data_IF_811943832346
#
_entry.id   IF_811943832346
#
_cell.length_a   1.000
_cell.length_b   1.000
_cell.length_c   1.000
_cell.angle_alpha   90.00
_cell.angle_beta   90.00
_cell.angle_gamma   90.00
#
_symmetry.space_group_name_H-M   'P 1'
#
loop_
_entity.id
_entity.type
_entity.pdbx_description
1 polymer ?
#
# COMPACT_ATOMS: atom_id res chain seq x y z
N UNK A 1 30.91 9.17 3.92
CA UNK A 1 30.56 7.81 4.33
C UNK A 1 30.63 6.91 3.24
N UNK A 2 31.38 6.18 3.90
CA UNK A 2 31.98 4.77 2.90
C UNK A 2 30.15 3.98 3.31
N UNK A 3 29.70 3.55 2.16
CA UNK A 3 28.82 2.59 1.99
C UNK A 3 29.54 1.09 1.62
N UNK A 4 28.71 -0.05 2.25
CA UNK A 4 29.07 -1.35 1.68
C UNK A 4 28.15 -1.73 1.21
N UNK A 5 28.28 -2.30 0.02
CA UNK A 5 27.13 -3.15 -0.55
C UNK A 5 26.82 -4.58 -0.27
N UNK A 6 25.45 -4.57 0.09
CA UNK A 6 25.20 -5.90 0.33
C UNK A 6 24.26 -7.11 -0.30
N UNK A 7 24.23 -7.87 0.05
CA UNK A 7 23.19 -8.51 -0.93
C UNK A 7 21.78 -8.47 -0.76
N UNK A 8 20.83 -8.43 -1.93
CA UNK A 8 19.53 -8.34 -1.20
C UNK A 8 18.72 -8.64 -0.81
N UNK A 9 18.11 -8.50 0.43
CA UNK A 9 17.49 -9.10 0.98
C UNK A 9 15.98 -9.34 0.59
N UNK A 10 15.55 -10.88 1.26
CA UNK A 10 14.12 -11.56 0.70
C UNK A 10 12.88 -10.77 1.14
N UNK A 11 13.42 -10.15 2.22
CA UNK A 11 12.27 -9.14 3.33
C UNK A 11 12.69 -8.16 3.99
N UNK A 12 12.31 -7.23 4.05
CA UNK A 12 12.59 -6.09 4.91
C UNK A 12 11.38 -5.42 5.69
N UNK A 13 11.61 -4.74 6.87
CA UNK A 13 10.64 -4.03 7.88
C UNK A 13 10.73 -2.39 7.79
N UNK A 14 9.59 -1.92 7.85
CA UNK A 14 9.80 -0.89 7.71
C UNK A 14 8.62 -0.23 8.63
N UNK A 15 8.92 0.89 10.16
CA UNK A 15 7.90 1.39 11.02
C UNK A 15 7.90 2.80 10.14
N UNK A 16 6.08 2.72 10.20
CA UNK A 16 5.71 3.91 9.68
C UNK A 16 4.28 4.62 10.25
N UNK A 17 4.12 5.82 10.07
CA UNK A 17 2.90 6.19 10.64
C UNK A 17 1.72 6.07 10.08
N UNK A 18 0.83 5.00 10.37
CA UNK A 18 -0.59 4.54 10.19
C UNK A 18 -1.12 5.76 8.93
N UNK A 19 -0.69 6.72 9.13
CA UNK A 19 -1.69 8.26 7.84
C UNK A 19 -0.81 8.03 6.68
N UNK A 20 0.43 7.39 6.64
CA UNK A 20 1.25 6.94 5.22
C UNK A 20 0.80 5.93 4.55
N UNK A 21 0.00 5.33 5.26
CA UNK A 21 -0.17 3.85 4.72
C UNK A 21 -1.05 3.58 3.42
N UNK A 22 -1.40 4.51 3.28
CA UNK A 22 -2.70 4.28 1.78
C UNK A 22 -1.55 4.90 1.05
N UNK A 23 -0.60 6.02 1.35
CA UNK A 23 0.25 6.95 -0.03
C UNK A 23 1.29 5.81 -0.43
N UNK A 24 1.92 4.85 0.86
CA UNK A 24 2.70 4.30 0.28
C UNK A 24 2.48 2.95 -1.07
N UNK A 25 0.93 2.53 -0.42
CA UNK A 25 0.30 1.17 -1.13
C UNK A 25 -0.10 1.82 -2.37
N UNK A 26 -0.59 2.90 -2.12
CA UNK A 26 -0.83 3.97 -3.88
C UNK A 26 0.50 3.90 -4.87
N UNK A 27 1.94 4.23 -4.39
CA UNK A 27 2.74 4.15 -4.63
C UNK A 27 3.68 2.96 -5.03
N UNK A 28 2.68 1.97 -4.27
CA UNK A 28 4.01 0.22 -4.27
C UNK A 28 5.47 0.55 -3.90
N UNK A 29 5.89 1.78 -3.42
CA UNK A 29 7.30 2.05 -3.55
C UNK A 29 6.93 2.79 -1.93
N UNK A 30 8.01 2.25 -0.68
CA UNK A 30 8.24 3.42 0.39
C UNK A 30 9.71 4.59 -0.68
N UNK A 31 9.24 5.71 -0.48
CA UNK A 31 9.85 7.07 -1.01
C UNK A 31 11.16 7.48 0.09
N UNK A 32 12.25 7.79 -0.40
CA UNK A 32 13.13 8.36 0.02
C UNK A 32 12.51 9.80 0.60
N UNK A 33 13.19 9.94 2.37
CA UNK A 33 13.01 11.69 2.70
C UNK A 33 14.22 12.18 3.13
N UNK A 34 14.95 13.22 2.36
CA UNK A 34 16.12 13.88 2.33
C UNK A 34 16.79 13.13 2.72
N UNK A 35 16.99 11.93 2.11
CA UNK A 35 18.80 11.06 2.11
C UNK A 35 18.43 10.42 0.97
N UNK A 36 19.68 9.67 0.40
CA UNK A 36 19.67 9.11 -0.76
C UNK A 36 19.19 7.61 -0.52
N UNK A 37 19.07 7.02 0.36
CA UNK A 37 18.72 5.82 0.54
C UNK A 37 17.48 5.69 1.72
N UNK A 38 16.36 4.70 1.09
CA UNK A 38 15.54 4.08 2.36
C UNK A 38 15.97 3.26 3.22
N UNK A 39 15.58 3.71 4.57
CA UNK A 39 16.48 2.41 5.56
C UNK A 39 15.79 1.65 5.83
N UNK A 40 15.70 0.66 6.16
CA UNK A 40 14.73 -0.76 6.68
C UNK A 40 15.82 -1.67 7.83
N UNK A 41 15.30 -2.59 8.79
CA UNK A 41 15.81 -3.20 9.33
C UNK A 41 15.38 -4.65 8.35
N UNK A 42 16.31 -5.40 8.34
CA UNK A 42 16.22 -6.90 7.65
C UNK A 42 15.47 -8.34 8.66
N UNK A 43 15.26 -7.54 9.47
CA UNK A 43 14.59 -8.88 10.37
C UNK A 43 14.07 -8.34 11.63
N UNK A 44 13.16 -8.93 12.65
CA UNK A 44 12.09 -8.54 13.80
C UNK A 44 13.20 -8.45 14.58
N UNK A 45 14.39 -8.83 15.02
CA UNK A 45 14.65 -8.46 15.92
C UNK A 45 15.71 -7.23 16.26
N UNK A 46 16.63 -6.82 14.84
CA UNK A 46 16.79 -5.37 14.56
C UNK A 46 15.97 -4.27 14.82
N UNK A 47 14.51 -4.77 14.11
CA UNK A 47 13.40 -3.98 13.94
C UNK A 47 12.95 -3.12 15.35
N UNK A 48 12.98 -4.57 16.60
CA UNK A 48 12.44 -4.00 17.79
C UNK A 48 13.84 -3.23 18.53
N UNK A 49 15.37 -3.61 18.69
CA UNK A 49 16.41 -2.40 18.95
C UNK A 49 16.14 -1.51 18.37
N UNK A 50 16.21 -1.41 17.50
CA UNK A 50 16.01 -0.01 16.35
C UNK A 50 14.76 0.62 17.10
N UNK A 51 13.58 0.53 17.34
CA UNK A 51 12.47 1.18 18.15
C UNK A 51 12.67 1.81 19.82
N UNK A 52 13.43 0.49 20.07
CA UNK A 52 13.99 1.09 22.00
C UNK A 52 15.36 2.12 21.40
N UNK A 53 15.73 2.41 20.43
CA UNK A 53 16.44 2.99 20.26
C UNK A 53 16.43 4.53 19.73
N UNK A 54 14.76 4.80 18.81
CA UNK A 54 14.41 5.73 18.25
C UNK A 54 13.29 6.32 18.76
N UNK A 55 12.12 5.47 18.66
CA UNK A 55 10.63 5.69 19.03
C UNK A 55 10.29 5.16 20.62
N UNK A 56 10.68 4.14 21.22
CA UNK A 56 10.56 3.85 22.85
C UNK A 56 11.52 4.24 23.91
N UNK A 57 11.54 5.51 23.09
CA UNK A 57 12.82 6.35 23.98
C UNK A 57 12.24 7.47 25.18
N UNK A 58 10.95 7.41 25.52
CA UNK A 58 9.60 8.33 26.31
C UNK A 58 10.72 9.00 27.53
N UNK A 59 10.85 10.22 27.50
CA UNK A 59 11.29 11.03 27.88
C UNK A 59 12.79 11.35 27.69
N UNK A 60 13.53 10.68 26.90
CA UNK A 60 15.19 10.42 26.88
C UNK A 60 15.18 11.89 26.41
N UNK A 61 15.86 12.49 26.46
CA UNK A 61 16.98 13.79 25.93
C UNK A 61 17.35 13.63 24.50
N UNK A 62 17.13 14.60 23.53
CA UNK A 62 17.82 14.58 21.99
C UNK A 62 18.33 15.69 21.71
N UNK A 63 19.21 16.11 20.97
CA UNK A 63 18.99 17.41 20.55
C UNK A 63 18.49 16.96 18.76
N UNK A 64 17.29 18.38 18.71
CA UNK A 64 17.06 17.89 17.30
C UNK A 64 18.07 18.64 16.18
N UNK A 65 17.40 18.75 15.40
CA UNK A 65 18.19 19.73 13.86
C UNK A 65 17.99 21.11 14.00
N UNK A 66 18.84 21.72 14.22
CA UNK A 66 19.31 23.07 14.96
C UNK A 66 19.91 23.05 15.82
N UNK A 67 20.01 22.59 16.57
CA UNK A 67 21.17 22.55 18.06
C UNK A 67 19.70 22.56 18.97
N UNK A 68 18.16 22.27 18.99
CA UNK A 68 17.72 22.54 20.24
C UNK A 68 17.38 21.05 20.89
N UNK A 69 17.14 21.22 22.53
CA UNK A 69 17.14 20.51 23.15
C UNK A 69 15.29 19.77 23.45
N UNK A 70 15.44 18.58 22.81
CA UNK A 70 14.10 18.44 23.01
C UNK A 70 13.84 16.88 23.68
N UNK A 71 12.62 16.52 24.35
CA UNK A 71 12.04 14.96 24.60
C UNK A 71 11.71 14.13 23.90
N UNK A 72 12.25 13.04 23.53
CA UNK A 72 10.85 11.91 23.18
C UNK A 72 9.64 11.99 23.65
N UNK A 73 8.71 11.54 22.42
CA UNK A 73 7.57 11.85 23.01
C UNK A 73 7.04 11.06 23.38
N UNK A 74 5.78 10.17 23.95
CA UNK A 74 5.02 9.32 24.40
C UNK A 74 5.03 8.48 23.32
N UNK A 75 5.54 7.20 22.89
CA UNK A 75 4.85 6.40 21.82
C UNK A 75 3.78 6.20 21.96
N UNK A 76 2.57 6.04 20.88
CA UNK A 76 1.64 5.90 20.93
C UNK A 76 1.32 4.41 19.56
N UNK A 77 1.35 2.96 19.88
CA UNK A 77 1.28 1.94 18.94
C UNK A 77 0.56 2.52 17.46
N UNK A 78 -0.06 2.80 17.81
CA UNK A 78 -1.87 3.06 17.15
C UNK A 78 -1.73 3.88 16.17
N UNK A 79 -0.51 4.65 16.21
CA UNK A 79 -0.46 5.86 15.46
C UNK A 79 1.05 5.78 14.04
N UNK A 80 0.54 3.90 14.47
CA UNK A 80 1.97 3.86 13.56
C UNK A 80 1.63 1.88 13.31
N UNK A 81 2.24 1.82 11.84
CA UNK A 81 2.14 0.74 11.39
C UNK A 81 3.65 0.03 10.75
N UNK A 82 4.02 -1.09 11.09
CA UNK A 82 5.05 -2.15 10.74
C UNK A 82 4.52 -3.12 9.47
N UNK A 83 5.72 -2.50 8.84
CA UNK A 83 5.30 -2.95 6.95
C UNK A 83 6.75 -4.19 7.16
N UNK A 84 5.76 -5.14 6.51
CA UNK A 84 6.69 -6.49 6.35
C UNK A 84 6.50 -5.88 4.64
N UNK A 85 7.53 -6.07 4.07
CA UNK A 85 8.17 -5.93 2.29
C UNK A 85 8.95 -6.41 1.65
N UNK A 86 8.26 -7.51 0.85
CA UNK A 86 8.98 -8.16 -0.09
C UNK A 86 10.07 -7.09 -1.21
N UNK A 87 10.97 -6.73 -1.31
CA UNK A 87 11.48 -6.06 -1.86
C UNK A 87 11.29 -6.27 -3.86
N UNK A 88 11.14 -5.03 -4.37
CA UNK A 88 11.58 -5.31 -6.03
C UNK A 88 12.03 -4.15 -6.51
N UNK A 89 13.33 -4.68 -6.94
CA UNK A 89 14.34 -3.58 -7.39
C UNK A 89 15.49 -4.00 -7.78
N UNK A 90 16.52 -3.60 -8.34
CA UNK A 90 17.71 -3.69 -8.09
C UNK A 90 18.99 -4.63 -7.25
N UNK A 91 19.00 -5.62 -7.38
CA UNK A 91 19.83 -6.49 -6.31
C UNK A 91 21.34 -5.34 -5.77
N UNK A 92 21.46 -4.78 -6.91
CA UNK A 92 22.89 -4.21 -6.24
C UNK A 92 23.03 -2.64 -6.00
N UNK A 93 21.49 -2.18 -5.43
CA UNK A 93 20.82 -1.03 -5.09
C UNK A 93 20.81 -1.17 -3.31
N UNK A 94 21.36 -2.19 -2.68
CA UNK A 94 21.46 -2.53 -1.41
C UNK A 94 22.55 -2.33 -0.69
N UNK A 95 22.66 -1.68 0.41
CA UNK A 95 23.76 -0.85 1.24
C UNK A 95 23.90 -1.14 2.78
N UNK A 96 24.83 -1.27 3.80
CA UNK A 96 24.97 -0.95 4.88
C UNK A 96 26.17 0.23 4.64
N UNK A 97 25.52 1.28 5.87
CA UNK A 97 26.62 2.09 6.04
C UNK A 97 27.52 1.74 6.82
N UNK A 98 29.09 1.76 6.57
CA UNK A 98 30.08 1.38 7.15
C UNK A 98 30.23 2.62 7.79
N UNK A 99 30.26 1.92 9.20
CA UNK A 99 30.85 3.13 10.40
C UNK A 99 32.36 3.75 10.34
N UNK A 100 32.85 4.59 9.01
CA UNK A 100 33.66 5.11 9.34
C UNK A 100 33.41 6.60 9.72
N UNK A 101 33.36 6.55 10.86
CA UNK A 101 33.08 7.91 11.49
C UNK A 101 34.20 8.93 11.52
N UNK A 102 34.49 10.24 11.63
CA UNK A 102 35.51 11.36 11.37
C UNK A 102 36.19 11.13 12.20
N UNK A 103 38.00 10.65 12.27
CA UNK A 103 38.66 10.80 13.24
C UNK A 103 38.72 11.64 14.55
N UNK A 104 38.69 11.57 15.60
CA UNK A 104 38.15 12.39 16.37
C UNK A 104 36.93 12.47 17.42
N UNK A 105 36.13 11.47 16.93
CA UNK A 105 34.76 11.94 17.44
C UNK A 105 35.07 10.90 18.56
N UNK A 106 33.61 11.44 19.30
CA UNK A 106 34.05 10.77 20.95
C UNK A 106 33.64 9.56 20.62
N UNK A 107 34.21 8.23 22.34
CA UNK A 107 33.85 6.77 21.98
C UNK A 107 32.59 6.51 21.63
N UNK A 108 31.25 7.48 22.80
CA UNK A 108 30.00 7.18 22.60
C UNK A 108 29.77 7.18 21.32
N UNK A 109 30.41 8.40 20.52
CA UNK A 109 29.33 8.33 19.32
C UNK A 109 29.71 7.39 18.49
N UNK A 110 31.04 6.96 18.26
CA UNK A 110 31.02 6.05 18.26
C UNK A 110 30.72 4.81 18.19
N UNK A 111 30.62 4.23 18.81
CA UNK A 111 29.52 3.13 19.16
C UNK A 111 28.04 3.26 19.41
N UNK A 112 27.40 4.84 19.90
CA UNK A 112 26.07 4.50 19.21
C UNK A 112 26.18 3.93 17.70
N UNK A 113 26.39 4.99 16.89
CA UNK A 113 26.99 4.69 15.21
C UNK A 113 27.19 3.41 14.56
N UNK A 114 27.98 2.70 15.85
CA UNK A 114 28.31 1.24 14.93
C UNK A 114 27.02 0.55 15.21
N UNK A 115 26.55 0.69 16.45
CA UNK A 115 25.21 -0.10 17.08
C UNK A 115 23.90 0.06 15.95
N UNK A 116 23.75 1.25 15.48
CA UNK A 116 22.60 1.71 14.46
C UNK A 116 22.72 1.59 13.67
N UNK A 117 23.80 1.78 12.78
CA UNK A 117 24.33 0.93 11.78
C UNK A 117 23.99 -0.37 11.38
N UNK A 118 24.84 -1.24 12.44
CA UNK A 118 24.57 -2.85 12.31
C UNK A 118 22.58 -2.90 12.04
N UNK A 119 21.50 -2.69 13.02
CA UNK A 119 20.83 -2.67 12.77
C UNK A 119 19.56 -2.30 11.61
N UNK A 120 20.01 -1.82 10.65
CA UNK A 120 19.58 -0.94 9.06
C UNK A 120 20.51 -1.68 7.88
N UNK A 121 19.36 -1.50 7.46
CA UNK A 121 20.00 -1.82 5.49
C UNK A 121 19.38 -0.61 4.69
N UNK A 122 19.89 -0.38 4.12
CA UNK A 122 19.47 1.13 2.91
C UNK A 122 19.75 0.30 1.36
N UNK A 123 17.99 1.22 0.67
CA UNK A 123 18.42 0.50 -0.19
C UNK A 123 18.11 2.26 -0.77
N UNK A 124 19.39 2.44 -2.29
CA UNK A 124 19.75 3.62 -3.16
C UNK A 124 18.09 3.77 -3.73
N UNK A 125 18.12 4.95 -3.40
CA UNK A 125 16.83 5.40 -3.97
C UNK A 125 15.37 5.12 -3.81
N UNK A 126 14.18 5.12 -4.46
CA UNK A 126 12.60 4.83 -3.96
C UNK A 126 12.63 3.09 -4.14
N UNK A 127 12.15 2.70 -2.83
CA UNK A 127 12.25 1.15 -3.16
C UNK A 127 10.88 0.71 -3.19
N UNK A 128 10.79 -0.07 -4.27
CA UNK A 128 9.43 -0.30 -5.21
C UNK A 128 9.43 -1.66 -4.25
N UNK A 129 7.96 -2.58 -4.06
CA UNK A 129 7.74 -3.63 -3.92
C UNK A 129 7.06 -4.90 -4.00
N UNK A 130 6.97 -6.13 -4.10
CA UNK A 130 6.04 -6.88 -4.79
C UNK A 130 4.94 -7.34 -4.03
N UNK A 131 5.15 -7.16 -2.88
CA UNK A 131 4.29 -7.26 -1.29
C UNK A 131 4.26 -6.41 -0.14
N UNK A 132 2.85 -6.58 0.44
CA UNK A 132 3.28 -6.02 1.83
C UNK A 132 2.53 -6.64 2.52
N UNK A 133 3.06 -6.85 3.97
CA UNK A 133 2.02 -7.33 5.34
C UNK A 133 2.18 -6.03 5.90
N UNK A 134 1.00 -5.88 6.74
CA UNK A 134 0.86 -4.82 8.24
C UNK A 134 0.71 -5.87 9.09
N UNK A 135 1.78 -5.79 9.69
CA UNK A 135 2.19 -6.20 11.80
C UNK A 135 1.46 -5.06 12.62
N UNK A 136 0.72 -5.19 13.88
CA UNK A 136 0.13 -4.64 14.20
C UNK A 136 1.22 -4.32 15.61
N UNK A 137 1.29 -3.14 15.46
CA UNK A 137 2.68 -2.30 16.37
C UNK A 137 2.55 -2.84 17.59
N UNK A 138 1.26 -2.43 18.56
CA UNK A 138 0.63 -3.42 19.94
C UNK A 138 1.25 -4.31 20.31
N UNK A 139 0.83 -5.24 19.01
CA UNK A 139 1.00 -6.91 19.60
C UNK A 139 2.22 -7.16 19.31
N UNK A 140 3.08 -7.18 18.61
CA UNK A 140 4.14 -7.11 17.94
C UNK A 140 5.05 -6.91 19.28
N UNK A 141 4.93 -5.38 19.95
CA UNK A 141 5.50 -4.92 21.42
C UNK A 141 5.35 -6.00 22.31
N UNK A 142 3.83 -6.19 22.90
CA UNK A 142 3.67 -7.10 23.95
C UNK A 142 3.06 -8.44 23.97
N UNK A 143 3.04 -8.83 23.01
CA UNK A 143 3.46 -10.39 23.10
C UNK A 143 4.31 -11.39 21.62
N UNK A 144 4.86 -10.43 21.22
CA UNK A 144 5.58 -10.58 20.04
C UNK A 144 4.93 -11.23 18.84
N UNK A 145 3.72 -11.06 18.91
CA UNK A 145 3.09 -11.40 17.33
C UNK A 145 3.74 -10.31 16.58
N UNK A 146 3.96 -11.78 15.20
CA UNK A 146 4.51 -11.12 13.75
C UNK A 146 3.73 -12.03 12.83
N UNK A 147 2.69 -11.71 13.24
CA UNK A 147 1.35 -12.37 11.95
C UNK A 147 1.36 -10.69 11.37
N UNK A 148 1.39 -11.03 10.22
CA UNK A 148 1.25 -9.78 8.52
C UNK A 148 -0.09 -10.02 8.54
N UNK A 149 -0.97 -8.84 8.33
CA UNK A 149 -2.14 -8.97 7.47
C UNK A 149 -1.83 -8.48 6.09
N UNK A 150 -1.94 -9.41 5.22
CA UNK A 150 -1.53 -8.77 3.51
C UNK A 150 -2.92 -8.01 2.86
N UNK A 151 -1.82 -6.95 2.22
CA UNK A 151 -2.03 -5.69 2.12
C UNK A 151 -2.14 -5.06 0.61
N UNK A 152 -3.36 -5.51 -0.19
CA UNK A 152 -2.89 -4.81 -1.77
C UNK A 152 -2.63 -3.69 -2.42
N UNK A 153 -1.28 -3.36 -3.01
CA UNK A 153 -1.07 -2.56 -3.65
C UNK A 153 -2.09 -1.55 -4.64
N UNK A 154 -2.55 -0.66 -5.20
CA UNK A 154 -3.07 0.01 -5.75
C UNK A 154 -3.34 -0.32 -7.32
N UNK A 155 -2.12 -1.38 -7.96
CA UNK A 155 -1.75 -1.65 -8.81
C UNK A 155 -2.08 -3.05 -8.97
N UNK A 156 -1.92 -3.76 -7.64
CA UNK A 156 -2.28 -5.37 -7.55
C UNK A 156 -4.14 -5.52 -7.47
N UNK A 157 -4.66 -4.14 -6.84
CA UNK A 157 -6.32 -4.03 -6.60
C UNK A 157 -6.59 -3.93 -8.44
N UNK A 158 -6.11 -3.10 -9.25
CA UNK A 158 -6.29 -2.79 -10.42
C UNK A 158 -6.25 -3.85 -11.74
N UNK A 159 -5.05 -4.46 -11.18
CA UNK A 159 -5.00 -5.50 -11.77
C UNK A 159 -6.21 -7.06 -11.54
N UNK A 160 -6.06 -6.92 -10.36
CA UNK A 160 -7.50 -8.00 -9.45
C UNK A 160 -9.09 -7.28 -10.77
N UNK A 161 -9.12 -5.92 -10.29
CA UNK A 161 -10.30 -5.49 -11.00
C UNK A 161 -10.55 -5.71 -12.84
N UNK A 162 -9.39 -5.48 -13.06
CA UNK A 162 -9.25 -5.87 -14.87
C UNK A 162 -9.57 -7.44 -15.03
N UNK A 163 -8.81 -8.51 -14.34
CA UNK A 163 -8.84 -9.74 -14.63
C UNK A 163 -10.78 -9.86 -14.28
N UNK A 164 -11.07 -9.63 -13.53
CA UNK A 164 -12.70 -9.47 -13.39
C UNK A 164 -13.70 -9.34 -14.44
N UNK A 165 -13.25 -7.83 -14.99
CA UNK A 165 -13.59 -7.58 -15.95
C UNK A 165 -13.72 -7.88 -17.28
N UNK A 166 -12.56 -7.91 -17.48
CA UNK A 166 -12.33 -8.68 -18.79
C UNK A 166 -12.85 -10.31 -18.90
N UNK A 167 -12.79 -10.94 -17.26
CA UNK A 167 -13.83 -12.84 -17.54
C UNK A 167 -15.45 -12.01 -17.84
N UNK A 168 -16.02 -11.14 -17.34
CA UNK A 168 -17.20 -10.83 -17.20
C UNK A 168 -17.94 -10.45 -18.66
N UNK A 169 -16.61 -9.38 -19.44
CA UNK A 169 -16.78 -8.92 -20.86
C UNK A 169 -16.84 -10.47 -21.50
N UNK A 170 -15.99 -11.11 -21.47
CA UNK A 170 -15.61 -12.43 -22.36
C UNK A 170 -17.10 -13.02 -22.09
N UNK A 171 -18.01 -13.30 -20.81
CA UNK A 171 -18.88 -14.44 -20.97
C UNK A 171 -20.31 -13.87 -21.43
N UNK A 172 -20.11 -12.19 -21.00
CA UNK A 172 -21.60 -11.56 -21.79
C UNK A 172 -20.98 -11.49 -24.01
N UNK A 173 -20.17 -11.25 -23.95
CA UNK A 173 -19.89 -11.58 -25.41
C UNK A 173 -20.29 -12.87 -26.01
N UNK A 174 -20.33 -13.74 -24.87
CA UNK A 174 -20.22 -15.03 -25.65
C UNK A 174 -21.68 -15.28 -25.30
N UNK A 175 -22.37 -14.61 -24.37
CA UNK A 175 -23.76 -14.39 -24.65
C UNK A 175 -24.71 -13.84 -25.70
N UNK A 176 -23.67 -13.12 -26.24
CA UNK A 176 -24.77 -12.03 -27.47
C UNK A 176 -24.60 -13.38 -28.85
N UNK A 177 -23.46 -13.95 -28.60
CA UNK A 177 -23.38 -15.17 -30.16
C UNK A 177 -24.45 -16.34 -30.26
N UNK A 178 -25.00 -16.16 -28.98
CA UNK A 178 -26.27 -17.06 -29.05
C UNK A 178 -27.37 -16.51 -28.98
N UNK A 179 -27.94 -15.71 -29.00
CA UNK A 179 -29.10 -14.46 -29.24
C UNK A 179 -29.35 -14.14 -30.61
N UNK A 180 -31.18 -14.19 -30.93
CA UNK A 180 -31.17 -14.07 -32.78
C UNK A 180 -31.42 -13.07 -32.63
N UNK A 181 -30.94 -12.05 -33.94
CA UNK A 181 -31.04 -10.79 -34.59
C UNK A 181 -32.20 -9.82 -33.62
N UNK A 182 -33.13 -11.19 -33.61
CA UNK A 182 -34.74 -9.99 -32.98
C UNK A 182 -33.94 -9.66 -31.36
N UNK A 183 -33.51 -10.40 -30.59
CA UNK A 183 -32.75 -10.24 -29.13
C UNK A 183 -31.69 -9.61 -29.36
N UNK A 184 -30.98 -9.18 -29.94
CA UNK A 184 -30.03 -8.49 -30.15
C UNK A 184 -30.25 -6.94 -30.43
N UNK A 185 -31.34 -6.84 -31.29
CA UNK A 185 -31.61 -5.50 -31.68
C UNK A 185 -32.70 -5.06 -30.32
N UNK A 186 -33.72 -5.71 -29.39
CA UNK A 186 -34.31 -5.73 -28.32
C UNK A 186 -33.31 -5.06 -27.36
N UNK A 187 -32.18 -5.80 -27.45
CA UNK A 187 -31.22 -5.79 -26.25
C UNK A 187 -30.21 -4.41 -26.61
N UNK A 188 -30.41 -3.58 -27.67
CA UNK A 188 -29.56 -2.94 -28.11
C UNK A 188 -29.56 -1.86 -27.13
N UNK A 189 -30.05 -1.21 -26.05
CA UNK A 189 -29.37 -0.01 -25.28
C UNK A 189 -28.62 -1.00 -24.22
N UNK A 190 -28.85 -2.17 -23.73
CA UNK A 190 -28.11 -3.20 -22.77
C UNK A 190 -26.89 -3.08 -23.35
N UNK A 191 -26.77 -3.62 -24.52
CA UNK A 191 -25.26 -4.16 -25.59
C UNK A 191 -24.56 -2.58 -25.40
N UNK A 192 -25.33 -1.34 -25.33
CA UNK A 192 -24.49 -0.25 -25.14
C UNK A 192 -24.18 0.01 -23.94
N UNK A 193 -25.16 0.29 -23.29
CA UNK A 193 -24.62 0.31 -21.23
C UNK A 193 -23.37 -0.71 -21.33
N UNK A 194 -23.49 -1.69 -21.30
CA UNK A 194 -22.33 -2.97 -21.13
C UNK A 194 -21.15 -2.49 -21.79
N UNK A 195 -20.68 -2.02 -23.22
CA UNK A 195 -19.86 -1.79 -23.50
C UNK A 195 -19.21 -0.09 -22.72
N UNK A 196 -20.26 0.58 -22.64
CA UNK A 196 -19.76 1.79 -21.77
C UNK A 196 -19.20 1.78 -20.62
N UNK A 197 -19.57 0.64 -20.02
CA UNK A 197 -19.19 0.56 -18.72
C UNK A 197 -17.92 -0.61 -18.25
N UNK A 198 -17.73 -1.17 -19.37
CA UNK A 198 -16.29 -1.95 -19.52
C UNK A 198 -15.85 -0.70 -19.92
N UNK A 199 -15.31 0.32 -20.82
CA UNK A 199 -14.18 1.12 -20.98
C UNK A 199 -14.39 1.96 -19.88
N UNK A 200 -15.43 2.57 -19.56
CA UNK A 200 -15.07 3.24 -18.27
C UNK A 200 -14.04 2.80 -17.19
N UNK A 201 -14.79 1.72 -16.54
CA UNK A 201 -14.08 0.94 -15.90
C UNK A 201 -12.68 0.39 -15.70
N UNK A 202 -11.92 0.03 -17.43
CA UNK A 202 -10.74 0.19 -17.63
C UNK A 202 -9.46 1.88 -17.81
N UNK A 203 -10.48 2.55 -18.20
CA UNK A 203 -9.78 3.58 -18.65
C UNK A 203 -10.05 5.23 -17.65
N UNK A 204 -10.58 4.72 -16.34
CA UNK A 204 -11.51 5.63 -15.95
C UNK A 204 -9.91 6.00 -14.51
N UNK A 205 -9.89 6.69 -13.81
CA UNK A 205 -8.81 7.04 -12.68
C UNK A 205 -9.83 6.52 -11.26
N UNK A 206 -9.45 5.39 -10.85
CA UNK A 206 -10.07 5.20 -9.22
C UNK A 206 -9.11 5.18 -8.71
N UNK A 207 -10.11 5.99 -7.18
CA UNK A 207 -8.79 5.84 -5.84
C UNK A 207 -9.09 4.52 -5.48
N UNK A 208 -8.02 4.58 -4.19
CA UNK A 208 -7.49 2.81 -3.81
C UNK A 208 -9.25 2.58 -3.20
N UNK A 209 -9.63 3.25 -2.25
CA UNK A 209 -11.01 2.79 -1.74
C UNK A 209 -11.99 2.52 -2.97
N UNK A 210 -12.28 2.80 -4.19
CA UNK A 210 -12.94 2.08 -5.17
C UNK A 210 -12.99 0.71 -5.20
N UNK A 211 -10.94 0.78 -5.77
CA UNK A 211 -10.54 -0.15 -6.28
C UNK A 211 -10.60 -1.60 -5.50
N UNK A 212 -10.66 -0.66 -3.95
CA UNK A 212 -10.47 -2.48 -3.14
C UNK A 212 -12.37 -2.80 -3.16
N UNK A 213 -13.34 -2.22 -3.10
CA UNK A 213 -14.69 -2.54 -3.17
C UNK A 213 -14.86 -2.86 -4.49
N UNK A 214 -14.55 -2.31 -5.53
CA UNK A 214 -14.59 -2.99 -6.95
C UNK A 214 -14.28 -4.37 -7.16
N UNK A 215 -12.67 -4.54 -7.12
CA UNK A 215 -12.31 -6.27 -6.98
C UNK A 215 -12.77 -6.87 -5.99
N UNK A 216 -13.48 -6.45 -4.88
CA UNK A 216 -13.84 -7.56 -3.88
C UNK A 216 -14.87 -8.10 -4.25
N UNK A 217 -15.86 -7.45 -5.39
CA UNK A 217 -16.99 -8.23 -5.72
C UNK A 217 -16.67 -8.64 -6.92
N UNK A 218 -17.37 -10.04 -6.97
CA UNK A 218 -16.99 -11.10 -7.90
C UNK A 218 -17.83 -10.69 -9.16
N UNK A 219 -18.27 -10.41 -9.35
CA UNK A 219 -18.94 -9.31 -10.76
C UNK A 219 -19.08 -8.30 -11.07
N UNK A 220 -17.99 -7.77 -10.85
CA UNK A 220 -17.86 -5.90 -11.14
C UNK A 220 -18.50 -4.97 -11.85
N UNK A 221 -18.41 -5.50 -13.27
CA UNK A 221 -19.42 -4.94 -14.73
C UNK A 221 -20.62 -5.44 -14.66
N UNK A 222 -20.94 -5.90 -14.02
CA UNK A 222 -22.38 -6.58 -14.07
C UNK A 222 -23.17 -5.56 -12.97
N UNK A 223 -22.40 -5.44 -11.89
CA UNK A 223 -23.34 -4.43 -10.81
C UNK A 223 -23.09 -2.92 -11.23
N UNK A 224 -21.89 -2.94 -11.86
CA UNK A 224 -21.93 -1.45 -12.40
C UNK A 224 -23.04 -1.61 -13.55
N UNK A 225 -23.06 -1.91 -14.58
CA UNK A 225 -23.82 -2.13 -15.56
C UNK A 225 -25.36 -1.76 -15.19
N UNK A 226 -25.60 -2.97 -14.54
CA UNK A 226 -27.20 -2.62 -14.05
C UNK A 226 -27.80 -1.46 -12.75
N UNK A 227 -26.62 -0.93 -12.10
CA UNK A 227 -27.05 0.50 -11.25
C UNK A 227 -26.79 1.64 -12.70
N UNK A 228 -25.76 1.31 -13.54
CA UNK A 228 -25.60 2.66 -14.64
C UNK A 228 -27.09 2.22 -15.80
N UNK A 229 -27.61 1.05 -15.66
CA UNK A 229 -29.00 1.27 -16.89
C UNK A 229 -30.22 1.87 -16.15
N UNK A 230 -30.18 1.50 -14.83
CA UNK A 230 -31.13 2.34 -14.43
C UNK A 230 -31.48 3.66 -14.02
N UNK A 231 -30.11 4.51 -14.02
CA UNK A 231 -30.03 5.81 -13.73
C UNK A 231 -30.01 6.44 -15.01
N UNK A 232 -30.12 6.31 -16.15
CA UNK A 232 -30.23 6.80 -17.55
C UNK A 232 -30.92 7.94 -17.99
N UNK A 233 -30.90 9.03 -17.00
CA UNK A 233 -31.22 10.53 -17.41
C UNK A 233 -30.35 11.39 -17.86
N UNK A 234 -29.41 11.79 -17.65
CA UNK A 234 -28.61 13.01 -17.69
C UNK A 234 -26.86 12.71 -17.80
N UNK A 235 -26.03 13.59 -18.29
CA UNK A 235 -24.56 13.70 -18.43
C UNK A 235 -23.71 12.39 -17.99
N UNK A 236 -23.70 11.86 -19.00
CA UNK A 236 -23.02 10.16 -19.01
C UNK A 236 -21.83 9.94 -17.86
N UNK A 237 -20.62 10.79 -18.13
CA UNK A 237 -19.32 10.83 -17.75
C UNK A 237 -19.81 11.36 -15.80
N UNK A 238 -20.63 12.34 -15.21
CA UNK A 238 -20.63 12.90 -14.13
C UNK A 238 -21.49 11.61 -13.42
N UNK A 239 -22.57 11.10 -14.18
CA UNK A 239 -23.42 10.26 -13.27
C UNK A 239 -23.40 9.09 -13.14
N UNK A 240 -22.28 8.20 -13.80
CA UNK A 240 -21.53 7.20 -13.77
C UNK A 240 -20.34 7.30 -12.67
N UNK A 241 -19.58 8.34 -12.44
CA UNK A 241 -18.77 8.58 -11.30
C UNK A 241 -19.67 9.05 -10.17
N UNK A 242 -20.82 9.51 -9.64
CA UNK A 242 -21.60 9.34 -8.75
C UNK A 242 -22.37 8.11 -8.76
N UNK A 243 -22.73 7.48 -9.71
CA UNK A 243 -23.34 5.87 -9.40
C UNK A 243 -22.42 4.99 -9.05
N UNK A 244 -20.80 5.16 -9.69
CA UNK A 244 -19.66 4.33 -9.12
C UNK A 244 -19.63 4.83 -7.25
N UNK A 245 -19.92 5.91 -6.85
CA UNK A 245 -19.31 5.99 -5.73
C UNK A 245 -20.60 5.66 -4.55
N UNK A 246 -21.70 5.68 -5.25
CA UNK A 246 -22.89 5.75 -4.04
C UNK A 246 -22.54 3.72 -4.39
N UNK A 247 -22.35 2.87 -4.83
CA UNK A 247 -22.30 1.44 -5.27
C UNK A 247 -20.90 1.39 -3.57
N UNK A 248 -19.72 2.00 -4.10
CA UNK A 248 -18.73 1.70 -3.25
C UNK A 248 -19.59 2.03 -1.67
N UNK A 249 -20.00 3.09 -1.33
CA UNK A 249 -20.64 3.45 -0.24
C UNK A 249 -21.39 2.68 0.40
N UNK A 250 -22.36 2.23 -0.23
CA UNK A 250 -23.32 1.26 -0.01
C UNK A 250 -22.86 -0.66 0.27
N UNK A 251 -21.69 -0.90 -0.68
CA UNK A 251 -21.21 -2.18 -0.22
C UNK A 251 -20.25 -2.36 0.84
N UNK A 252 -19.29 -1.00 1.23
CA UNK A 252 -18.85 -0.73 2.42
C UNK A 252 -20.24 -0.39 3.76
N UNK A 253 -20.82 -0.15 3.77
CA UNK A 253 -22.11 0.07 4.93
C UNK A 253 -22.81 -1.23 5.20
N UNK A 254 -23.08 -2.22 4.19
CA UNK A 254 -23.23 -3.98 3.94
C UNK A 254 -22.31 -4.58 5.16
N UNK A 255 -21.11 -4.33 4.48
CA UNK A 255 -19.94 -5.50 4.92
C UNK A 255 -19.81 -5.21 6.52
N UNK A 256 -19.72 -3.24 7.02
CA UNK A 256 -19.71 -3.25 7.98
C UNK A 256 -20.87 -3.35 9.30
N UNK A 257 -22.42 -4.04 8.59
CA UNK A 257 -23.06 -4.27 9.06
C UNK A 257 -23.10 -5.84 9.02
N UNK A 258 -22.55 -6.55 8.26
CA UNK A 258 -22.36 -8.07 8.15
C UNK A 258 -21.15 -8.70 9.55
N UNK A 259 -20.11 -7.60 9.88
CA UNK A 259 -19.26 -7.73 10.84
C UNK A 259 -19.66 -7.83 12.21
N UNK A 260 -20.63 -6.85 12.68
CA UNK A 260 -21.77 -6.72 14.07
C UNK A 260 -22.36 -7.78 14.01
#
# INVERSE_FOLDING_TARGET
MAYVKVPAPSVVYHLTKAERLDSILDDGKIRRFDDTECWFCDNLVKMKAYMEQTVLCEGKPYIAVGGQFCRYPKFVPEDYVLLKLTPRGYEDNWYRWNQEIPPGSSRELMQAAKEFSMLKIGYRGDMAFRSAEVIDVALFLTDGIVQGNPVQTTSELRELLFEHVEREQREYTDSLYRKTQGQLIANAGEIEANRFCYNALLTMRLDREQLKVLAAMDDPLEVVRSAWASAQEVGQEEEFSHTLFEICEQTVQEQTMRMK
#
